data_IF_984004936203
#
_entry.id   IF_984004936203
#
_cell.length_a   1.000
_cell.length_b   1.000
_cell.length_c   1.000
_cell.angle_alpha   90.00
_cell.angle_beta   90.00
_cell.angle_gamma   90.00
#
_symmetry.space_group_name_H-M   'P 1'
#
loop_
_entity.id
_entity.type
_entity.pdbx_description
1 polymer ?
#
# COMPACT_ATOMS: atom_id res chain seq x y z
N UNK A 1 36.82 19.08 -32.56
CA UNK A 1 37.71 18.23 -33.35
C UNK A 1 37.07 16.39 -33.47
N UNK A 2 37.14 16.34 -34.22
CA UNK A 2 37.03 14.89 -35.41
C UNK A 2 37.22 13.50 -34.64
N UNK A 3 36.88 12.63 -34.28
CA UNK A 3 37.28 11.40 -34.35
C UNK A 3 36.27 10.29 -33.71
N UNK A 4 35.71 8.97 -34.15
CA UNK A 4 36.13 8.43 -34.80
C UNK A 4 35.17 7.04 -34.64
N UNK A 5 34.31 6.79 -35.96
CA UNK A 5 33.43 5.51 -35.76
C UNK A 5 34.42 3.86 -36.10
N UNK A 6 34.34 3.14 -34.91
CA UNK A 6 34.47 1.70 -35.86
C UNK A 6 33.27 0.55 -35.22
N UNK A 7 33.11 0.35 -36.75
CA UNK A 7 32.65 -1.19 -36.91
C UNK A 7 33.29 -1.98 -36.86
N UNK A 8 32.57 -3.15 -36.30
CA UNK A 8 32.82 -4.45 -36.25
C UNK A 8 31.87 -5.45 -36.77
N UNK A 9 32.01 -5.78 -37.83
CA UNK A 9 31.15 -7.18 -38.57
C UNK A 9 31.37 -8.45 -38.20
N UNK A 10 30.30 -8.93 -38.48
CA UNK A 10 29.66 -10.49 -38.44
C UNK A 10 30.76 -11.33 -38.90
N UNK A 11 30.50 -12.54 -38.12
CA UNK A 11 30.69 -13.91 -39.25
C UNK A 11 30.33 -14.90 -38.25
N UNK A 12 28.87 -15.66 -39.54
CA UNK A 12 28.50 -16.59 -39.44
C UNK A 12 29.25 -17.97 -39.21
N UNK A 13 28.37 -19.09 -38.58
CA UNK A 13 28.87 -20.43 -38.77
C UNK A 13 27.40 -21.08 -38.32
N UNK A 14 26.93 -21.54 -39.54
CA UNK A 14 26.39 -22.98 -40.32
C UNK A 14 27.07 -24.47 -39.86
N UNK A 15 26.12 -24.82 -39.16
CA UNK A 15 26.47 -26.47 -39.22
C UNK A 15 25.57 -27.46 -39.15
N UNK A 16 25.64 -28.35 -40.42
CA UNK A 16 24.42 -28.95 -40.94
C UNK A 16 23.99 -30.26 -40.53
N UNK A 17 22.48 -30.39 -41.10
CA UNK A 17 22.16 -31.64 -40.86
C UNK A 17 22.95 -33.00 -41.18
N UNK A 18 22.43 -33.70 -39.88
CA UNK A 18 23.03 -35.45 -40.01
C UNK A 18 21.56 -36.21 -40.46
N UNK A 19 20.46 -36.70 -41.07
CA UNK A 19 19.69 -37.77 -41.07
C UNK A 19 19.98 -38.99 -41.15
N UNK A 20 19.67 -39.83 -40.40
CA UNK A 20 19.49 -41.81 -40.14
C UNK A 20 18.04 -42.08 -40.47
N UNK A 21 18.19 -42.49 -41.64
CA UNK A 21 16.78 -43.45 -41.90
C UNK A 21 17.26 -44.56 -41.80
N UNK A 22 16.39 -45.59 -41.37
CA UNK A 22 16.01 -47.49 -41.40
C UNK A 22 16.09 -48.05 -40.47
N UNK A 23 15.05 -48.75 -40.22
CA UNK A 23 15.26 -50.30 -39.33
C UNK A 23 13.74 -50.77 -39.34
N UNK A 24 12.83 -51.36 -40.13
CA UNK A 24 11.90 -51.96 -40.42
C UNK A 24 12.50 -53.47 -39.78
N UNK A 25 11.67 -53.65 -38.78
CA UNK A 25 11.42 -54.60 -37.93
C UNK A 25 9.68 -55.12 -37.54
N UNK A 26 9.30 -56.29 -38.15
CA UNK A 26 7.60 -56.13 -37.79
C UNK A 26 7.11 -57.44 -37.00
N UNK A 27 6.88 -57.79 -35.73
CA UNK A 27 6.02 -58.91 -35.10
C UNK A 27 4.82 -58.14 -34.63
N UNK A 28 3.78 -58.36 -35.00
CA UNK A 28 2.37 -58.81 -34.28
C UNK A 28 2.22 -59.44 -32.71
N UNK A 29 2.25 -58.89 -31.61
CA UNK A 29 1.46 -60.04 -31.11
C UNK A 29 0.41 -58.67 -30.01
N UNK A 30 -1.03 -59.10 -30.05
CA UNK A 30 -2.43 -58.60 -29.60
C UNK A 30 -2.40 -58.54 -28.05
N UNK A 31 -3.16 -56.95 -27.23
CA UNK A 31 -3.71 -57.52 -26.24
C UNK A 31 -3.03 -56.41 -25.08
N UNK A 32 -3.10 -55.48 -25.02
CA UNK A 32 -4.20 -54.77 -24.03
C UNK A 32 -3.93 -53.20 -23.98
N UNK A 33 -5.35 -52.80 -23.65
CA UNK A 33 -5.66 -51.77 -23.73
C UNK A 33 -5.30 -51.30 -22.00
N UNK A 34 -3.90 -50.48 -21.89
CA UNK A 34 -3.93 -49.78 -20.67
C UNK A 34 -4.17 -48.23 -20.88
N UNK A 35 -5.36 -47.69 -21.41
CA UNK A 35 -5.57 -46.43 -21.14
C UNK A 35 -4.78 -45.58 -19.81
N UNK A 36 -3.55 -45.11 -20.05
CA UNK A 36 -2.70 -44.59 -19.40
C UNK A 36 -3.38 -42.78 -19.68
N UNK A 37 -4.59 -42.82 -18.69
CA UNK A 37 -5.03 -41.49 -18.29
C UNK A 37 -2.62 -40.86 -18.36
N UNK A 38 -2.93 -39.81 -19.39
CA UNK A 38 -1.69 -38.65 -19.17
C UNK A 38 -2.04 -37.56 -18.20
N UNK A 39 -2.15 -37.81 -17.16
CA UNK A 39 -2.09 -36.96 -15.92
C UNK A 39 -1.68 -35.51 -16.86
N UNK A 40 -2.08 -34.47 -17.16
CA UNK A 40 -1.93 -33.32 -18.05
C UNK A 40 -1.08 -32.57 -16.59
N UNK A 41 0.26 -32.39 -16.62
CA UNK A 41 1.28 -31.80 -15.46
C UNK A 41 0.28 -30.68 -15.91
N UNK A 42 -0.19 -29.72 -14.89
CA UNK A 42 -0.76 -28.44 -15.06
C UNK A 42 0.60 -27.79 -14.66
N UNK A 43 1.01 -27.10 -16.04
CA UNK A 43 1.93 -25.87 -15.97
C UNK A 43 1.65 -25.05 -14.54
N UNK A 44 2.44 -25.03 -13.84
CA UNK A 44 2.67 -23.88 -12.84
C UNK A 44 1.98 -23.03 -13.47
N UNK A 45 1.40 -21.97 -12.63
CA UNK A 45 0.77 -20.81 -13.24
C UNK A 45 2.05 -19.61 -12.71
N UNK A 46 1.94 -18.54 -13.69
CA UNK A 46 3.34 -17.31 -13.60
C UNK A 46 3.15 -17.19 -12.11
N UNK A 47 4.43 -16.62 -11.33
CA UNK A 47 4.23 -15.98 -10.03
C UNK A 47 3.68 -14.80 -10.15
N UNK A 48 2.82 -14.67 -8.97
CA UNK A 48 1.86 -13.17 -9.12
C UNK A 48 2.87 -11.91 -8.32
N UNK A 49 3.09 -11.09 -9.22
CA UNK A 49 4.04 -10.19 -9.13
C UNK A 49 3.54 -8.44 -8.47
N UNK A 50 4.31 -8.35 -7.23
CA UNK A 50 3.26 -7.42 -5.80
C UNK A 50 4.62 -6.30 -6.49
N UNK A 51 3.75 -5.27 -6.21
CA UNK A 51 4.60 -4.21 -5.99
C UNK A 51 3.84 -3.32 -4.87
N UNK A 52 5.03 -2.43 -4.52
CA UNK A 52 4.48 -1.65 -2.86
C UNK A 52 5.43 -0.10 -3.22
N UNK A 53 4.61 0.96 -2.37
CA UNK A 53 5.35 2.50 -2.50
C UNK A 53 6.18 2.08 -1.47
N UNK A 54 7.12 2.86 -1.33
CA UNK A 54 8.15 3.25 -0.90
C UNK A 54 8.22 3.87 0.53
N UNK A 55 7.34 3.15 1.57
CA UNK A 55 7.04 3.43 2.92
C UNK A 55 6.45 1.71 4.02
N UNK A 56 6.70 1.82 5.05
CA UNK A 56 7.00 0.85 6.07
C UNK A 56 5.83 0.42 6.37
N UNK A 57 4.68 0.67 6.17
CA UNK A 57 2.90 0.52 6.09
C UNK A 57 3.01 -0.61 4.73
N UNK A 58 3.40 -0.09 3.60
CA UNK A 58 3.45 -0.60 2.15
C UNK A 58 4.12 -1.87 1.84
N UNK A 59 5.53 -2.27 3.03
CA UNK A 59 6.39 -3.14 2.98
C UNK A 59 5.66 -4.10 3.79
N UNK A 60 5.15 -4.02 4.71
CA UNK A 60 4.19 -4.94 5.77
C UNK A 60 3.18 -5.49 4.80
N UNK A 61 2.17 -4.82 4.34
CA UNK A 61 0.94 -4.90 3.68
C UNK A 61 1.55 -5.65 2.05
N UNK A 62 2.64 -5.56 1.64
CA UNK A 62 3.11 -6.38 0.40
C UNK A 62 3.76 -7.90 1.16
N UNK A 63 4.06 -7.90 2.33
CA UNK A 63 4.60 -8.80 2.88
C UNK A 63 3.21 -9.59 3.03
N UNK A 64 1.90 -9.56 3.93
CA UNK A 64 0.65 -9.76 4.07
C UNK A 64 0.65 -10.42 2.89
N UNK A 65 -0.12 -9.80 1.91
CA UNK A 65 -0.72 -10.15 0.25
C UNK A 65 0.42 -11.93 -0.20
N UNK A 66 1.37 -11.66 -0.04
CA UNK A 66 2.29 -12.82 -0.19
C UNK A 66 2.53 -14.07 0.89
N UNK A 67 2.18 -13.77 1.78
CA UNK A 67 2.06 -14.73 3.29
C UNK A 67 0.69 -15.49 3.29
N UNK A 68 -0.23 -14.58 2.77
CA UNK A 68 -1.99 -15.12 2.25
C UNK A 68 -2.35 -15.59 1.51
N UNK A 69 -1.49 -15.42 0.03
CA UNK A 69 -1.52 -15.93 -1.15
C UNK A 69 -0.98 -17.38 -1.27
N UNK A 70 0.39 -17.19 -0.46
CA UNK A 70 1.01 -18.66 -0.71
C UNK A 70 0.59 -19.54 0.21
N UNK A 71 0.12 -19.21 1.89
CA UNK A 71 -0.44 -20.51 2.75
C UNK A 71 -1.72 -20.67 1.94
N UNK A 72 -2.40 -20.10 1.40
CA UNK A 72 -4.12 -20.43 1.12
C UNK A 72 -4.38 -20.44 -0.41
N UNK A 73 -3.11 -20.64 -1.20
CA UNK A 73 -3.27 -21.10 -2.51
C UNK A 73 -1.82 -21.70 -3.32
N UNK A 74 -1.93 -22.69 -4.05
CA UNK A 74 -0.70 -23.07 -4.62
C UNK A 74 0.02 -21.82 -5.77
N UNK A 75 0.05 -20.58 -5.53
CA UNK A 75 0.47 -19.34 -6.08
C UNK A 75 2.16 -19.57 -5.28
N UNK A 76 3.01 -19.46 -6.26
CA UNK A 76 4.01 -18.16 -5.44
C UNK A 76 3.86 -16.99 -5.86
N UNK A 77 4.33 -15.72 -5.35
CA UNK A 77 4.83 -14.52 -5.35
C UNK A 77 6.19 -13.78 -5.18
N UNK A 78 6.16 -13.06 -6.28
CA UNK A 78 7.19 -11.99 -6.60
C UNK A 78 7.31 -10.71 -5.72
N UNK A 79 7.56 -9.83 -4.95
CA UNK A 79 6.93 -8.87 -4.37
C UNK A 79 8.68 -8.00 -4.31
N UNK A 80 8.23 -6.99 -5.37
CA UNK A 80 8.94 -5.95 -5.26
C UNK A 80 8.32 -4.65 -4.41
N UNK A 81 9.20 -4.24 -3.39
CA UNK A 81 9.25 -3.50 -2.50
C UNK A 81 9.97 -1.88 -3.13
N UNK A 82 9.02 -0.97 -2.80
CA UNK A 82 9.94 0.30 -2.43
C UNK A 82 9.64 1.06 -3.80
N UNK A 83 8.84 1.03 -4.75
CA UNK A 83 8.65 1.50 -6.04
C UNK A 83 8.94 3.07 -5.77
N UNK A 84 9.79 3.68 -6.45
CA UNK A 84 9.53 5.55 -5.76
C UNK A 84 8.67 5.96 -7.36
N UNK A 85 8.64 7.01 -6.78
CA UNK A 85 6.91 7.98 -7.12
C UNK A 85 5.55 7.12 -7.10
N UNK A 86 6.02 5.95 -5.86
CA UNK A 86 4.17 5.18 -5.72
C UNK A 86 3.35 5.19 -6.42
N UNK A 87 2.64 5.62 -6.67
CA UNK A 87 1.13 5.24 -7.47
C UNK A 87 1.52 5.53 -9.40
N UNK A 88 2.33 7.29 -9.39
CA UNK A 88 2.71 7.65 -10.53
C UNK A 88 3.62 6.34 -11.72
N UNK A 89 4.33 5.70 -10.64
CA UNK A 89 5.18 4.38 -11.50
C UNK A 89 4.20 3.20 -11.58
N UNK A 90 4.00 2.92 -10.02
CA UNK A 90 3.22 1.53 -10.27
C UNK A 90 1.96 1.52 -11.17
N UNK A 91 0.95 2.73 -11.53
CA UNK A 91 0.14 2.11 -12.25
C UNK A 91 0.58 1.80 -13.75
N UNK A 92 1.61 2.93 -14.54
CA UNK A 92 1.60 2.49 -15.86
C UNK A 92 1.99 0.84 -15.58
N UNK A 93 3.07 0.76 -14.98
CA UNK A 93 3.63 -0.96 -14.91
C UNK A 93 2.48 -1.94 -14.62
N UNK A 94 1.27 -1.61 -13.69
CA UNK A 94 0.42 -2.70 -13.83
C UNK A 94 0.04 -2.38 -15.21
N UNK A 95 -0.83 -1.37 -16.01
CA UNK A 95 -0.91 -1.60 -17.31
C UNK A 95 -0.29 -2.01 -18.22
N UNK A 96 0.99 -2.09 -18.16
CA UNK A 96 1.91 -2.95 -18.90
C UNK A 96 2.01 -4.30 -18.62
N UNK A 97 1.88 -5.04 -17.59
CA UNK A 97 1.55 -6.31 -16.45
C UNK A 97 3.13 -6.40 -16.47
N UNK A 98 3.84 -4.84 -16.10
CA UNK A 98 4.86 -5.56 -15.38
C UNK A 98 4.66 -5.94 -13.57
N UNK A 99 3.38 -5.61 -13.31
CA UNK A 99 2.69 -6.27 -12.12
C UNK A 99 1.63 -6.58 -12.24
N UNK A 100 1.46 -7.16 -11.11
CA UNK A 100 -0.06 -7.97 -10.93
C UNK A 100 -1.70 -7.34 -10.23
N UNK A 101 -0.49 -6.97 -8.73
CA UNK A 101 -1.47 -6.15 -8.18
C UNK A 101 -0.39 -5.13 -7.45
N UNK A 102 -1.44 -4.56 -6.24
CA UNK A 102 -0.42 -3.41 -5.47
C UNK A 102 -1.65 -3.22 -4.27
N UNK A 103 -0.90 -2.90 -3.12
CA UNK A 103 -1.71 -1.70 -2.23
C UNK A 103 -2.16 -0.29 -2.39
N UNK A 104 -3.27 -0.06 -2.80
CA UNK A 104 -3.71 1.38 -3.20
C UNK A 104 -4.39 2.03 -1.91
N UNK A 105 -4.33 3.37 -2.14
CA UNK A 105 -5.35 4.03 -1.16
C UNK A 105 -6.15 4.55 -2.19
N UNK A 106 -7.24 4.89 -1.28
CA UNK A 106 -8.68 5.08 -2.02
C UNK A 106 -8.72 6.74 -2.75
N UNK A 107 -8.02 7.75 -2.20
CA UNK A 107 -8.29 8.84 -2.42
C UNK A 107 -6.86 9.18 -3.72
N UNK A 108 -5.75 7.99 -3.16
CA UNK A 108 -4.51 8.35 -4.37
C UNK A 108 -5.22 7.67 -5.47
N UNK A 109 -5.74 6.78 -5.81
CA UNK A 109 -6.86 6.29 -6.82
C UNK A 109 -7.24 6.86 -7.75
N UNK A 110 -8.29 7.46 -6.56
CA UNK A 110 -9.47 8.61 -7.69
C UNK A 110 -8.59 10.33 -7.83
N UNK A 111 -7.92 10.27 -6.86
CA UNK A 111 -7.35 12.19 -7.46
C UNK A 111 -6.39 11.80 -8.65
N UNK A 112 -5.26 11.16 -8.21
CA UNK A 112 -4.07 10.62 -9.15
C UNK A 112 -3.65 10.24 -10.08
N UNK A 113 -4.62 9.01 -10.35
CA UNK A 113 -5.34 8.32 -11.80
C UNK A 113 -6.15 8.39 -12.27
N UNK A 114 -7.37 8.87 -11.58
CA UNK A 114 -8.83 9.24 -12.23
C UNK A 114 -9.08 10.51 -12.53
N UNK A 115 -7.69 11.22 -11.88
CA UNK A 115 -7.75 12.82 -12.03
C UNK A 115 -9.17 13.37 -11.29
N UNK A 116 -9.81 13.01 -10.72
CA UNK A 116 -11.26 13.69 -10.12
C UNK A 116 -10.85 14.48 -9.40
N UNK A 117 -11.33 15.45 -8.51
CA UNK A 117 -11.73 16.44 -7.51
C UNK A 117 -12.00 15.78 -6.08
N UNK A 118 -12.08 15.42 -5.54
CA UNK A 118 -12.46 14.95 -3.34
C UNK A 118 -13.10 15.60 -2.91
N UNK A 119 -13.41 16.85 -3.70
CA UNK A 119 -13.98 17.64 -2.53
C UNK A 119 -15.36 17.91 -2.48
N UNK A 120 -16.21 16.94 -1.72
CA UNK A 120 -17.31 16.83 -1.19
C UNK A 120 -18.18 15.61 -1.30
N UNK A 121 -16.82 14.35 -1.65
CA UNK A 121 -17.29 12.99 -2.21
C UNK A 121 -17.47 12.55 -1.00
N UNK A 122 -18.31 11.60 -0.89
CA UNK A 122 -18.39 10.85 0.19
C UNK A 122 -17.64 9.63 -0.06
N UNK A 123 -17.47 8.66 0.98
CA UNK A 123 -16.35 7.58 0.74
C UNK A 123 -16.99 6.39 -0.13
N UNK A 124 -18.29 6.37 0.48
CA UNK A 124 -19.51 5.18 -0.50
C UNK A 124 -19.28 5.46 -2.33
N UNK A 125 -19.43 6.46 -2.19
CA UNK A 125 -19.52 7.65 -3.80
C UNK A 125 -18.37 7.10 -4.30
N UNK A 126 -16.94 7.56 -3.85
CA UNK A 126 -15.67 7.60 -4.13
C UNK A 126 -15.15 5.94 -4.37
N UNK A 127 -15.82 5.13 -3.66
CA UNK A 127 -15.51 3.67 -3.73
C UNK A 127 -16.29 3.21 -4.71
N UNK A 128 -17.64 3.39 -4.94
CA UNK A 128 -18.52 2.74 -6.12
C UNK A 128 -17.93 3.63 -7.51
N UNK A 129 -17.17 4.69 -7.59
CA UNK A 129 -16.81 5.17 -8.76
C UNK A 129 -14.94 4.51 -8.96
N UNK A 130 -14.58 4.12 -8.19
CA UNK A 130 -12.83 3.61 -8.04
C UNK A 130 -13.37 2.03 -8.56
N UNK A 131 -14.34 1.37 -8.50
CA UNK A 131 -14.53 -0.14 -8.47
C UNK A 131 -15.10 0.08 -9.65
N UNK A 132 -15.99 1.38 -10.37
CA UNK A 132 -16.63 1.32 -12.06
C UNK A 132 -15.42 1.57 -13.20
N UNK A 133 -14.78 2.63 -12.77
CA UNK A 133 -13.84 3.77 -13.28
C UNK A 133 -12.92 2.67 -13.79
N UNK A 134 -12.46 1.49 -12.27
CA UNK A 134 -10.89 1.40 -12.73
C UNK A 134 -10.91 -0.07 -13.97
N UNK A 135 -12.36 -0.72 -13.28
CA UNK A 135 -12.66 -1.82 -14.66
C UNK A 135 -13.33 -1.29 -15.81
N UNK A 136 -13.69 -0.69 -16.03
CA UNK A 136 -14.00 0.27 -17.38
C UNK A 136 -12.96 0.56 -18.63
N UNK A 137 -11.39 1.33 -17.45
CA UNK A 137 -10.40 2.08 -18.03
C UNK A 137 -9.40 1.65 -18.35
N UNK A 138 -9.16 0.34 -16.94
CA UNK A 138 -8.19 -0.33 -16.87
C UNK A 138 -8.03 -1.91 -17.07
N UNK A 139 -9.16 -2.23 -16.85
CA UNK A 139 -9.24 -3.93 -16.59
C UNK A 139 -8.75 -4.14 -15.39
N UNK A 140 -9.18 -3.39 -14.53
CA UNK A 140 -8.34 -3.59 -12.83
C UNK A 140 -10.15 -3.35 -11.78
N UNK A 141 -9.38 -4.01 -11.09
CA UNK A 141 -10.61 -4.15 -9.26
C UNK A 141 -9.80 -3.76 -8.43
N UNK A 142 -10.75 -3.11 -7.28
CA UNK A 142 -10.41 -2.96 -6.33
C UNK A 142 -10.86 -3.92 -5.52
N UNK A 143 -9.85 -4.57 -4.41
CA UNK A 143 -10.33 -6.17 -3.57
C UNK A 143 -10.15 -5.83 -2.20
N UNK A 144 -11.15 -5.70 -1.15
CA UNK A 144 -10.95 -5.62 0.01
C UNK A 144 -10.54 -4.51 0.63
N UNK A 145 -10.73 -3.97 1.65
CA UNK A 145 -10.36 -2.83 2.56
C UNK A 145 -9.57 -3.22 3.63
N UNK A 146 -8.26 -2.79 4.01
CA UNK A 146 -8.08 -3.44 4.94
C UNK A 146 -8.41 -3.34 6.35
N UNK A 147 -9.44 -1.91 6.53
CA UNK A 147 -9.86 -1.79 7.30
C UNK A 147 -9.33 -0.55 8.32
N UNK A 148 -8.00 0.03 7.94
CA UNK A 148 -7.57 1.02 8.28
C UNK A 148 -7.48 2.47 6.95
N UNK A 149 -7.54 3.91 7.99
CA UNK A 149 -7.47 5.14 7.02
C UNK A 149 -6.25 5.77 7.20
N UNK A 150 -4.94 5.69 6.45
CA UNK A 150 -4.05 6.83 6.51
C UNK A 150 -4.32 7.75 5.88
N UNK A 151 -4.69 8.80 6.74
CA UNK A 151 -4.85 10.29 6.30
C UNK A 151 -4.44 11.28 7.34
N UNK A 152 -4.33 12.31 6.85
CA UNK A 152 -3.80 13.13 7.87
C UNK A 152 -4.78 13.28 9.45
N UNK A 153 -3.89 13.73 10.45
CA UNK A 153 -4.40 13.48 11.93
C UNK A 153 -3.59 14.98 12.40
N UNK A 154 -4.52 15.58 13.55
CA UNK A 154 -4.31 16.66 13.89
C UNK A 154 -3.40 15.77 15.44
N UNK A 155 -2.34 16.25 15.73
CA UNK A 155 -1.54 14.99 17.10
C UNK A 155 -1.57 16.12 18.17
N UNK A 156 -1.87 16.02 19.21
CA UNK A 156 -1.30 16.79 20.40
C UNK A 156 -0.81 16.07 21.58
N UNK A 157 0.11 16.66 22.21
CA UNK A 157 0.58 16.02 23.65
C UNK A 157 -0.73 15.56 24.51
N UNK A 158 -0.34 14.05 24.98
CA UNK A 158 -1.50 13.89 25.44
C UNK A 158 -1.58 14.13 27.13
N UNK A 159 -0.40 15.03 27.64
CA UNK A 159 -0.11 15.81 29.00
C UNK A 159 -1.34 16.96 28.49
N UNK A 160 -0.83 17.69 27.52
CA UNK A 160 -1.92 19.13 26.70
C UNK A 160 -3.52 18.46 26.46
N UNK A 161 -4.09 17.12 26.38
CA UNK A 161 -5.41 16.47 26.12
C UNK A 161 -5.35 16.66 27.30
N UNK A 162 -4.91 15.66 28.07
CA UNK A 162 -5.53 15.71 29.40
C UNK A 162 -5.92 17.10 30.45
N UNK A 163 -4.87 17.96 30.17
CA UNK A 163 -5.30 19.20 30.51
C UNK A 163 -6.25 20.00 30.67
N UNK A 164 -6.87 20.27 29.06
CA UNK A 164 -7.72 20.54 28.55
C UNK A 164 -9.57 19.74 28.29
N UNK A 165 -9.37 19.07 28.37
CA UNK A 165 -10.17 17.10 28.32
C UNK A 165 -10.13 17.18 26.56
N UNK A 166 -9.04 16.99 26.11
CA UNK A 166 -9.59 17.18 24.50
C UNK A 166 -9.60 15.88 24.02
N UNK A 167 -10.85 15.58 22.85
CA UNK A 167 -10.64 14.57 21.63
C UNK A 167 -10.98 14.63 20.67
N UNK A 168 -11.39 16.00 20.26
CA UNK A 168 -12.03 16.35 18.59
C UNK A 168 -11.44 17.74 18.83
N UNK A 169 -11.21 18.25 17.02
CA UNK A 169 -10.50 19.16 16.86
C UNK A 169 -11.27 20.10 17.02
N UNK A 170 -12.16 20.26 17.09
CA UNK A 170 -13.13 21.57 17.42
C UNK A 170 -13.03 22.20 18.91
N UNK A 171 -12.98 21.24 19.86
CA UNK A 171 -12.33 21.61 20.82
C UNK A 171 -11.03 22.69 21.45
N UNK A 172 -10.22 22.47 20.45
CA UNK A 172 -9.19 23.32 20.18
C UNK A 172 -9.45 24.89 20.43
N UNK A 173 -10.97 25.14 19.53
CA UNK A 173 -11.01 26.47 19.52
C UNK A 173 -10.96 27.27 20.65
N UNK A 174 -11.26 26.93 21.73
CA UNK A 174 -11.30 27.31 23.35
C UNK A 174 -9.82 27.44 23.79
N UNK A 175 -8.52 27.25 23.03
CA UNK A 175 -7.63 26.68 24.02
C UNK A 175 -6.33 26.96 23.32
N UNK A 176 -6.48 27.05 21.91
CA UNK A 176 -5.64 27.03 21.03
C UNK A 176 -4.54 28.28 21.22
N UNK A 177 -4.79 29.32 21.38
CA UNK A 177 -3.85 30.72 21.94
C UNK A 177 -3.13 30.29 23.06
N UNK A 178 -2.87 28.94 23.98
CA UNK A 178 -2.45 28.79 25.01
C UNK A 178 -1.59 27.90 24.52
N UNK A 179 -1.48 27.04 23.30
CA UNK A 179 -0.97 26.08 22.18
C UNK A 179 -0.03 26.60 21.51
N UNK A 180 1.05 25.50 21.60
CA UNK A 180 2.11 25.79 20.33
C UNK A 180 1.99 24.70 19.28
N UNK A 181 1.36 25.31 17.86
CA UNK A 181 2.12 24.21 16.86
C UNK A 181 3.15 24.04 16.35
N UNK A 182 3.32 22.54 15.88
CA UNK A 182 4.54 22.38 15.08
C UNK A 182 4.27 22.08 13.95
N UNK A 183 4.79 22.48 12.49
CA UNK A 183 4.91 21.49 11.44
C UNK A 183 5.84 21.89 10.74
N UNK A 184 6.22 21.14 9.44
CA UNK A 184 6.98 21.31 8.45
C UNK A 184 6.40 22.40 7.59
N UNK A 185 7.62 23.33 7.20
CA UNK A 185 7.03 24.20 6.10
C UNK A 185 6.55 24.40 5.00
N UNK A 186 6.27 22.63 4.33
CA UNK A 186 5.42 22.43 3.45
C UNK A 186 4.14 22.68 3.73
N UNK A 187 3.90 21.88 5.31
CA UNK A 187 2.47 21.96 5.66
C UNK A 187 1.47 22.99 5.62
N UNK A 188 2.87 24.03 6.49
CA UNK A 188 2.55 25.59 6.89
C UNK A 188 2.27 26.31 5.75
N UNK A 189 2.58 26.51 4.53
CA UNK A 189 2.52 27.09 3.33
C UNK A 189 1.16 26.55 2.29
N UNK A 190 1.16 25.13 2.47
CA UNK A 190 0.12 24.32 1.55
C UNK A 190 -1.67 25.12 2.29
N UNK A 191 -2.37 25.29 0.82
CA UNK A 191 -3.42 25.90 0.97
C UNK A 191 -4.43 25.01 1.28
N UNK A 192 -4.07 23.51 1.52
CA UNK A 192 -4.51 22.69 2.28
C UNK A 192 -4.28 21.95 3.28
N UNK A 193 -3.66 22.79 3.94
CA UNK A 193 -2.82 22.22 5.13
C UNK A 193 -2.88 23.43 6.41
N UNK A 194 -1.78 23.64 7.31
CA UNK A 194 -1.97 24.65 8.35
C UNK A 194 -3.23 25.70 8.14
N UNK A 195 -3.76 26.31 7.10
CA UNK A 195 -4.57 27.70 6.93
C UNK A 195 -5.63 27.21 7.10
N UNK A 196 -6.07 26.10 6.10
CA UNK A 196 -7.55 25.68 6.10
C UNK A 196 -7.48 24.99 7.30
N UNK A 197 -7.03 24.22 7.84
CA UNK A 197 -6.87 23.87 9.63
C UNK A 197 -7.25 24.67 10.42
N UNK A 198 -6.87 26.33 10.63
CA UNK A 198 -7.68 26.82 11.44
C UNK A 198 -8.61 27.74 10.97
N UNK A 199 -8.50 27.81 9.52
CA UNK A 199 -9.72 28.70 8.86
C UNK A 199 -10.88 27.99 9.57
N UNK A 200 -10.78 26.57 8.94
CA UNK A 200 -12.39 25.46 9.35
C UNK A 200 -12.66 25.08 10.64
N UNK A 201 -11.17 25.28 11.57
CA UNK A 201 -11.88 25.14 12.99
C UNK A 201 -11.81 25.83 13.65
N UNK A 202 -11.53 27.66 13.25
CA UNK A 202 -11.46 28.47 14.59
C UNK A 202 -10.00 28.83 15.10
N UNK A 203 -8.78 28.03 14.48
CA UNK A 203 -7.83 27.82 15.58
C UNK A 203 -6.86 29.28 15.68
N UNK A 204 -6.34 29.52 16.71
CA UNK A 204 -5.73 30.82 16.75
C UNK A 204 -4.41 30.03 17.70
N UNK A 205 -3.12 29.70 17.05
CA UNK A 205 -2.55 29.14 18.18
C UNK A 205 -1.57 30.45 18.76
N UNK A 206 -1.07 30.34 19.69
CA UNK A 206 0.34 31.15 20.36
C UNK A 206 1.14 31.02 19.73
N UNK A 207 1.92 30.27 19.03
CA UNK A 207 3.49 30.23 18.35
C UNK A 207 3.35 29.11 17.23
N UNK A 208 3.82 29.23 16.60
CA UNK A 208 3.54 28.37 14.91
C UNK A 208 5.09 28.03 14.29
N UNK A 209 5.62 26.94 15.12
CA UNK A 209 6.96 26.47 14.58
C UNK A 209 7.16 25.46 13.75
N UNK A 210 8.25 26.31 12.72
CA UNK A 210 9.13 24.96 11.08
C UNK A 210 9.70 24.32 12.17
N UNK A 211 9.16 22.87 12.37
CA UNK A 211 9.97 21.60 12.33
C UNK A 211 10.05 20.52 11.46
N UNK A 212 11.55 19.98 11.25
CA UNK A 212 11.52 18.74 10.79
C UNK A 212 10.55 17.78 10.73
N UNK A 213 10.03 17.27 9.78
CA UNK A 213 9.28 16.12 9.67
C UNK A 213 9.96 14.81 10.67
N UNK A 214 10.66 14.07 11.03
CA UNK A 214 11.48 13.72 11.73
C UNK A 214 11.38 14.05 13.34
N UNK A 215 11.43 15.36 13.09
CA UNK A 215 12.02 15.82 14.63
C UNK A 215 10.24 16.26 15.48
N UNK A 216 9.25 16.00 14.99
CA UNK A 216 7.98 16.45 15.12
C UNK A 216 7.36 15.70 16.67
N UNK A 217 7.61 14.21 16.98
CA UNK A 217 7.58 13.61 17.42
C UNK A 217 8.58 13.64 19.42
N UNK A 218 9.56 13.95 18.38
CA UNK A 218 10.39 14.57 20.10
C UNK A 218 10.43 15.99 20.23
N UNK A 219 9.72 17.04 19.85
CA UNK A 219 9.76 18.08 20.16
C UNK A 219 8.44 18.07 20.47
N UNK A 220 7.28 17.11 20.43
CA UNK A 220 6.15 16.66 21.34
C UNK A 220 6.15 16.63 22.73
N UNK A 221 6.94 15.36 22.28
CA UNK A 221 7.71 14.83 23.83
C UNK A 221 8.27 15.80 24.57
N UNK A 222 9.13 16.41 24.16
CA UNK A 222 9.68 17.43 25.30
C UNK A 222 8.73 18.71 25.62
N UNK A 223 8.26 19.02 24.84
CA UNK A 223 6.77 19.79 25.41
C UNK A 223 7.26 21.21 24.38
N UNK A 224 8.29 21.00 23.45
CA UNK A 224 8.73 21.95 23.02
C UNK A 224 7.64 22.53 21.84
N UNK A 225 6.70 21.82 21.79
CA UNK A 225 4.89 22.08 20.93
C UNK A 225 4.43 21.15 21.58
N UNK A 226 3.26 21.81 21.13
CA UNK A 226 1.44 21.31 21.93
C UNK A 226 1.08 20.18 21.18
N UNK A 227 0.89 20.74 19.54
CA UNK A 227 0.27 20.10 18.70
C UNK A 227 1.10 19.90 17.16
N UNK A 228 0.80 19.03 16.26
CA UNK A 228 1.55 18.83 15.65
C UNK A 228 0.50 17.83 14.02
N UNK A 229 0.88 18.12 12.81
CA UNK A 229 0.30 17.38 11.89
C UNK A 229 0.88 16.00 12.17
N UNK A 230 0.18 15.27 11.54
CA UNK A 230 0.80 13.87 11.23
C UNK A 230 -0.59 12.98 10.30
N UNK A 231 -0.24 11.66 10.24
CA UNK A 231 -0.60 10.86 9.96
C UNK A 231 -1.61 9.47 11.13
N UNK A 232 -2.66 9.27 10.46
CA UNK A 232 -3.26 8.17 11.30
C UNK A 232 -2.47 6.84 11.74
N UNK A 233 -1.87 6.26 11.03
CA UNK A 233 -1.17 5.52 10.95
C UNK A 233 0.27 5.75 11.48
N UNK A 234 1.17 6.63 11.85
CA UNK A 234 2.19 7.09 12.08
C UNK A 234 2.83 6.14 13.35
N UNK A 235 3.89 5.27 12.97
CA UNK A 235 4.57 4.96 14.27
C UNK A 235 4.63 5.14 15.46
N UNK A 236 4.81 6.29 16.11
CA UNK A 236 4.94 7.15 17.16
C UNK A 236 3.64 7.22 17.94
N UNK A 237 2.68 6.86 16.99
CA UNK A 237 1.22 6.58 17.73
C UNK A 237 0.97 6.11 18.45
N UNK A 238 1.56 4.92 18.84
CA UNK A 238 1.88 3.64 19.31
C UNK A 238 1.75 4.05 21.28
N UNK A 239 2.90 5.55 20.89
CA UNK A 239 3.56 5.66 22.52
C UNK A 239 2.26 6.44 23.00
N UNK A 240 2.03 6.14 24.39
CA UNK A 240 1.23 7.30 25.18
C UNK A 240 1.22 8.64 25.52
N UNK A 241 2.69 8.96 24.97
CA UNK A 241 2.83 10.59 25.10
C UNK A 241 1.99 11.42 24.16
N UNK A 242 1.39 10.72 22.97
CA UNK A 242 0.48 11.67 22.05
C UNK A 242 -1.15 10.73 21.86
N UNK A 243 -2.12 11.90 21.50
CA UNK A 243 -3.31 11.48 21.06
C UNK A 243 -3.51 12.07 19.82
N UNK A 244 -4.27 11.41 19.09
CA UNK A 244 -4.88 11.75 17.92
C UNK A 244 -6.50 12.52 18.35
N UNK A 245 -6.56 13.58 17.58
CA UNK A 245 -8.01 14.13 17.72
C UNK A 245 -8.33 14.16 16.54
N UNK A 246 -10.05 13.61 16.72
CA UNK A 246 -10.97 13.51 15.94
C UNK A 246 -11.08 14.48 15.37
N UNK A 247 -11.47 14.40 13.94
CA UNK A 247 -11.53 15.41 12.71
C UNK A 247 -13.17 15.60 12.62
N UNK A 248 -13.51 15.66 13.82
CA UNK A 248 -14.87 16.08 14.00
C UNK A 248 -16.04 17.27 12.67
N UNK A 249 -14.87 18.01 12.12
CA UNK A 249 -15.56 18.40 10.61
C UNK A 249 -15.13 17.77 9.14
N UNK A 250 -14.74 16.87 9.15
CA UNK A 250 -14.65 16.16 8.46
C UNK A 250 -13.63 17.04 7.13
N UNK A 251 -12.76 17.39 7.85
CA UNK A 251 -11.52 18.52 6.89
C UNK A 251 -10.87 17.83 5.98
N UNK A 252 -10.39 16.08 6.38
CA UNK A 252 -9.44 15.03 5.82
C UNK A 252 -10.35 14.27 5.16
N UNK A 253 -9.74 14.54 3.33
CA UNK A 253 -9.82 13.26 2.88
C UNK A 253 -9.56 12.02 3.19
N UNK A 254 -10.46 10.62 3.40
CA UNK A 254 -10.08 9.38 4.24
C UNK A 254 -9.32 8.71 2.75
N UNK A 255 -8.04 8.46 3.05
CA UNK A 255 -7.34 7.39 2.41
C UNK A 255 -7.48 5.67 3.16
N UNK A 256 -8.47 5.06 3.15
CA UNK A 256 -8.87 3.67 2.92
C UNK A 256 -7.57 2.98 2.43
N UNK A 257 -6.70 2.02 2.63
CA UNK A 257 -6.36 1.08 2.33
C UNK A 257 -6.83 -0.10 1.44
N UNK A 258 -6.58 -0.27 -0.02
CA UNK A 258 -7.44 -1.74 -0.41
C UNK A 258 -6.44 -2.15 -1.88
N UNK A 259 -6.77 -3.18 -2.03
CA UNK A 259 -5.74 -3.97 -3.10
C UNK A 259 -6.52 -3.63 -4.81
N UNK A 260 -5.55 -2.92 -5.52
CA UNK A 260 -5.95 -2.66 -7.16
C UNK A 260 -5.41 -4.23 -7.78
N UNK A 261 -6.05 -5.14 -8.38
CA UNK A 261 -5.48 -6.20 -9.09
C UNK A 261 -5.94 -6.23 -10.58
N UNK A 262 -5.19 -6.65 -11.52
CA UNK A 262 -5.51 -7.11 -12.33
C UNK A 262 -6.45 -7.92 -12.99
N UNK A 263 -7.41 -7.42 -13.88
CA UNK A 263 -8.13 -8.61 -13.96
C UNK A 263 -8.15 -9.94 -14.39
N UNK A 264 -7.09 -9.69 -15.73
CA UNK A 264 -6.48 -11.00 -16.61
C UNK A 264 -5.70 -11.98 -15.59
N UNK A 265 -5.05 -11.41 -14.61
CA UNK A 265 -4.64 -11.73 -13.48
C UNK A 265 -5.53 -12.95 -12.10
N UNK A 266 -6.87 -12.37 -12.17
CA UNK A 266 -7.78 -13.06 -10.98
C UNK A 266 -8.40 -14.38 -12.03
N UNK A 267 -8.38 -14.09 -13.42
CA UNK A 267 -8.78 -14.53 -14.40
C UNK A 267 -7.79 -16.24 -14.56
N UNK A 268 -6.77 -15.69 -14.63
CA UNK A 268 -5.33 -16.79 -14.64
C UNK A 268 -5.56 -17.94 -13.25
N UNK A 269 -5.77 -17.18 -11.84
CA UNK A 269 -5.72 -17.25 -11.27
C UNK A 269 -6.83 -17.42 -9.84
N UNK A 270 -7.63 -18.75 -10.40
CA UNK A 270 -8.43 -18.94 -9.30
C UNK A 270 -8.60 -18.64 -7.78
N UNK A 271 -9.06 -18.71 -7.45
CA UNK A 271 -8.76 -18.23 -5.53
C UNK A 271 -8.10 -17.43 -5.06
N UNK A 272 -7.93 -16.17 -5.95
CA UNK A 272 -6.61 -15.09 -5.59
C UNK A 272 -7.26 -14.24 -4.77
N UNK A 273 -8.54 -13.88 -5.45
CA UNK A 273 -9.85 -12.77 -4.77
C UNK A 273 -10.23 -13.06 -3.16
N UNK A 274 -10.40 -14.57 -2.89
CA UNK A 274 -10.67 -14.99 -1.48
C UNK A 274 -9.10 -15.04 -0.88
N UNK A 275 -8.19 -15.27 -1.27
CA UNK A 275 -6.85 -15.36 -0.15
C UNK A 275 -6.45 -13.69 0.08
N UNK A 276 -7.10 -12.82 -1.22
CA UNK A 276 -6.74 -11.36 -1.10
C UNK A 276 -7.60 -10.74 0.19
N UNK A 277 -9.36 -11.46 0.07
CA UNK A 277 -10.02 -10.53 1.08
C UNK A 277 -10.22 -11.29 2.28
N UNK A 278 -9.29 -12.39 2.49
CA UNK A 278 -8.99 -12.93 4.21
C UNK A 278 -8.37 -11.46 4.88
N UNK A 279 -7.57 -10.35 4.07
CA UNK A 279 -7.02 -9.24 4.64
C UNK A 279 -7.88 -8.43 4.94
N UNK A 280 -9.28 -8.63 4.47
CA UNK A 280 -10.67 -7.28 4.34
C UNK A 280 -10.95 -7.04 5.86
N UNK A 281 -11.15 -5.79 6.26
CA UNK A 281 -11.25 -4.72 7.85
C UNK A 281 -10.68 -6.21 9.10
N UNK A 282 -8.89 -6.45 8.74
CA UNK A 282 -8.45 -7.10 9.64
C UNK A 282 -7.24 -6.25 10.78
N UNK A 283 -7.35 -5.05 9.89
CA UNK A 283 -5.91 -3.86 10.89
C UNK A 283 -6.87 -2.65 10.84
N UNK A 284 -6.81 -2.14 12.24
CA UNK A 284 -7.57 -0.89 12.28
C UNK A 284 -5.83 0.07 12.78
N UNK A 285 -6.51 1.46 12.28
CA UNK A 285 -5.44 2.87 12.08
C UNK A 285 -4.30 2.72 13.43
N UNK A 286 -4.77 1.85 14.73
CA UNK A 286 -4.03 1.88 16.00
C UNK A 286 -3.44 0.72 15.77
N UNK A 287 -3.87 -0.60 15.32
CA UNK A 287 -2.81 -2.03 15.09
C UNK A 287 -1.89 -1.49 13.63
N UNK A 288 -2.55 -0.85 12.71
CA UNK A 288 -0.96 -0.31 11.85
C UNK A 288 -0.24 0.84 12.62
N UNK A 289 -0.38 1.42 13.05
CA UNK A 289 0.79 2.20 13.53
C UNK A 289 1.58 1.06 14.93
N UNK A 290 0.92 0.32 15.28
CA UNK A 290 2.03 -1.11 16.10
C UNK A 290 2.63 -1.35 15.14
N UNK A 291 2.21 -1.66 13.87
CA UNK A 291 3.42 -2.42 13.05
C UNK A 291 3.73 -1.96 12.64
N UNK A 292 3.60 -0.14 12.23
CA UNK A 292 4.77 0.07 11.53
C UNK A 292 5.87 0.64 12.86
N UNK A 293 5.22 0.61 14.23
CA UNK A 293 6.58 1.38 15.56
C UNK A 293 7.25 -0.31 15.00
N UNK A 294 7.02 -1.24 15.05
CA UNK A 294 7.78 -2.60 15.71
C UNK A 294 8.96 -2.75 14.55
N UNK A 295 8.53 -2.32 12.99
CA UNK A 295 9.67 -1.85 12.35
C UNK A 295 10.54 -0.35 12.49
N UNK A 296 9.89 0.20 12.08
CA UNK A 296 10.53 1.71 12.04
C UNK A 296 11.66 1.90 13.44
N UNK A 297 10.77 1.52 14.66
CA UNK A 297 11.42 1.77 15.95
C UNK A 297 12.42 1.05 16.92
N UNK A 298 11.84 -0.54 16.77
CA UNK A 298 12.18 -1.82 17.04
C UNK A 298 13.08 -2.13 16.51
N UNK A 299 13.26 -1.89 15.11
CA UNK A 299 14.14 -2.59 13.94
C UNK A 299 13.91 -3.89 13.75
N UNK A 300 12.16 -4.50 13.67
CA UNK A 300 12.45 -5.83 13.17
C UNK A 300 11.98 -5.47 11.50
N UNK A 301 12.13 -6.75 10.98
CA UNK A 301 12.20 -6.67 9.57
C UNK A 301 10.34 -6.81 9.41
N UNK A 302 10.17 -6.47 8.29
CA UNK A 302 8.92 -6.39 8.22
C UNK A 302 8.17 -7.12 7.93
N UNK A 303 8.59 -9.00 7.28
CA UNK A 303 8.48 -9.96 7.01
C UNK A 303 7.73 -10.70 8.15
N UNK A 304 8.46 -10.56 9.31
CA UNK A 304 8.32 -11.31 10.56
C UNK A 304 6.96 -10.75 11.59
N UNK A 305 6.67 -8.94 10.85
CA UNK A 305 5.74 -7.80 11.73
C UNK A 305 4.60 -8.68 10.93
N UNK A 306 4.55 -8.82 9.45
CA UNK A 306 3.77 -9.36 8.77
C UNK A 306 3.09 -10.49 9.31
N UNK A 307 3.80 -11.74 9.32
CA UNK A 307 3.63 -13.03 9.59
C UNK A 307 3.31 -13.10 10.92
N UNK A 308 3.79 -12.85 11.92
CA UNK A 308 3.37 -13.12 13.85
C UNK A 308 2.48 -12.01 14.03
N UNK A 309 1.64 -10.68 13.23
CA UNK A 309 0.30 -10.23 13.28
C UNK A 309 -0.65 -11.25 12.18
N UNK A 310 -0.63 -11.92 11.56
CA UNK A 310 -1.33 -12.81 10.58
C UNK A 310 -1.56 -13.51 11.49
N UNK A 311 -0.90 -15.02 11.89
CA UNK A 311 -0.85 -15.58 13.16
C UNK A 311 -1.58 -15.37 14.14
N UNK A 312 -0.99 -14.30 14.59
CA UNK A 312 -2.19 -13.74 15.97
C UNK A 312 -3.78 -13.49 15.58
N UNK A 313 -3.77 -13.24 14.45
CA UNK A 313 -4.72 -13.17 14.51
C UNK A 313 -6.02 -14.42 13.33
N UNK A 314 -4.99 -15.43 13.33
CA UNK A 314 -5.54 -16.77 12.61
C UNK A 314 -5.83 -16.66 11.01
N UNK A 315 -5.37 -15.67 10.44
CA UNK A 315 -5.10 -15.31 9.17
C UNK A 315 -4.57 -16.58 8.19
N UNK A 316 -3.48 -16.73 8.68
CA UNK A 316 -2.47 -17.85 8.27
C UNK A 316 -2.24 -19.32 9.48
N UNK A 317 -1.66 -20.12 9.14
CA UNK A 317 -1.22 -21.29 9.85
C UNK A 317 0.10 -20.78 10.84
#
# INVERSE_FOLDING_TARGET
MKKTWKKWVALGMTFSMMVGIAGCGNSKHAGSENTTEAAKKQEAAAPIKIATKPMTEQFILGEMLKLVIEDTTDYSVELTKGIGGGTNNIMPAMESGDFDLYPEYTSSGYIMVLKHDSDGISDEDMWKQLQKEYKDKYDMSWIGQYGFNNTYALIIREEAAKKYNLTKTSQLADVSDELVFGGNSDYIERKDGFHLLCDTYGLKFKDVKDIDIGLKYEALKKGDIDVSNGFTTDAQLSNDNVRVLEDDKHLQVNYFCSNVVRNDTLKSHPGLEEAIMKLDNSITDKEMASLNYKVEVEGKEDVQVAKDYLTEKGIIK
#
